data_IF_821074879274
#
_entry.id   IF_821074879274
#
_cell.length_a   1.000
_cell.length_b   1.000
_cell.length_c   1.000
_cell.angle_alpha   90.00
_cell.angle_beta   90.00
_cell.angle_gamma   90.00
#
_symmetry.space_group_name_H-M   'P 1'
#
loop_
_entity.id
_entity.type
_entity.pdbx_description
1 polymer ?
#
# COMPACT_ATOMS: atom_id res chain seq x y z
N UNK A 1 -5.67 16.86 -5.36
CA UNK A 1 -5.53 15.21 -6.22
C UNK A 1 -5.73 14.46 -5.52
N UNK A 2 -6.26 13.13 -6.21
CA UNK A 2 -6.98 12.09 -5.27
C UNK A 2 -5.81 11.12 -5.58
N UNK A 3 -5.90 9.82 -4.35
CA UNK A 3 -5.23 8.71 -4.95
C UNK A 3 -6.21 7.67 -4.74
N UNK A 4 -6.34 6.87 -5.63
CA UNK A 4 -7.27 5.73 -5.83
C UNK A 4 -6.18 4.92 -5.13
N UNK A 5 -7.01 4.09 -3.96
CA UNK A 5 -6.40 2.86 -3.42
C UNK A 5 -7.32 1.61 -3.52
N UNK A 6 -6.45 0.62 -3.76
CA UNK A 6 -7.27 -1.31 -4.08
C UNK A 6 -8.38 -1.11 -2.90
N UNK A 7 -9.11 -1.85 -3.71
CA UNK A 7 -10.21 -2.35 -2.66
C UNK A 7 -9.82 -3.22 -1.45
N UNK A 8 -8.76 -4.21 -1.47
CA UNK A 8 -7.58 -4.47 -0.68
C UNK A 8 -7.26 -4.15 0.46
N UNK A 9 -6.70 -2.75 0.19
CA UNK A 9 -5.91 -1.73 0.98
C UNK A 9 -7.06 -0.97 1.56
N UNK A 10 -8.13 -0.82 0.84
CA UNK A 10 -9.04 0.49 2.06
C UNK A 10 -9.40 -0.59 2.68
N UNK A 11 -10.05 -2.33 2.21
CA UNK A 11 -10.35 -2.78 3.99
C UNK A 11 -9.17 -3.40 4.60
N UNK A 12 -8.19 -3.64 4.14
CA UNK A 12 -6.85 -3.25 5.40
C UNK A 12 -6.60 -2.20 6.32
N UNK A 13 -6.66 -1.32 5.45
CA UNK A 13 -6.77 0.16 6.72
C UNK A 13 -8.09 0.18 7.13
N UNK A 14 -9.13 -0.44 6.53
CA UNK A 14 -10.70 -0.12 7.88
C UNK A 14 -10.21 -0.79 8.70
N UNK A 15 -9.71 -2.11 8.42
CA UNK A 15 -9.89 -2.94 9.52
C UNK A 15 -8.63 -2.76 10.50
N UNK A 16 -7.36 -2.09 10.18
CA UNK A 16 -5.90 -1.26 10.83
C UNK A 16 -7.40 -0.63 11.66
N UNK A 17 -7.92 0.91 11.34
CA UNK A 17 -8.47 1.26 12.19
C UNK A 17 -9.44 1.40 13.29
N UNK A 18 -10.28 0.17 12.77
CA UNK A 18 -11.20 -0.12 13.80
C UNK A 18 -10.19 -1.35 14.49
N UNK A 19 -9.61 -1.88 14.36
CA UNK A 19 -8.64 -2.52 15.90
C UNK A 19 -7.82 -1.43 16.71
N UNK A 20 -7.50 -0.05 15.80
CA UNK A 20 -7.04 0.85 17.03
C UNK A 20 -7.61 1.74 17.37
N UNK A 21 -8.67 1.44 17.02
CA UNK A 21 -10.27 2.75 17.50
C UNK A 21 -9.72 4.20 17.34
N UNK A 22 -8.60 4.21 16.23
CA UNK A 22 -8.41 5.79 15.74
C UNK A 22 -9.58 6.75 15.18
N UNK A 23 -9.78 7.74 16.22
CA UNK A 23 -10.24 9.27 15.83
C UNK A 23 -10.12 9.45 14.27
N UNK A 24 -10.59 10.34 13.96
CA UNK A 24 -10.69 11.31 12.44
C UNK A 24 -9.78 12.10 12.82
N UNK A 25 -9.35 12.40 13.85
CA UNK A 25 -7.95 13.64 14.19
C UNK A 25 -6.66 12.78 14.40
N UNK A 26 -6.70 11.26 14.70
CA UNK A 26 -5.15 10.52 14.73
C UNK A 26 -4.95 10.53 12.93
N UNK A 27 -3.14 10.32 13.80
CA UNK A 27 -2.59 9.70 12.68
C UNK A 27 -2.42 8.49 12.20
N UNK A 28 -3.22 7.59 10.58
CA UNK A 28 -3.43 6.99 10.35
C UNK A 28 -2.24 5.88 11.09
N UNK A 29 -1.04 6.38 10.76
CA UNK A 29 0.11 5.40 11.17
C UNK A 29 0.96 5.97 12.53
N UNK A 30 0.18 5.64 13.79
CA UNK A 30 0.78 6.45 14.95
C UNK A 30 1.86 5.74 15.69
N UNK A 31 2.96 6.56 15.93
CA UNK A 31 3.99 5.87 16.41
C UNK A 31 3.87 4.72 17.78
N UNK A 32 4.84 4.57 18.43
CA UNK A 32 4.52 3.56 19.64
C UNK A 32 5.57 4.68 20.58
N UNK A 33 6.22 5.71 20.01
CA UNK A 33 6.93 6.41 20.99
C UNK A 33 5.80 7.40 21.37
N UNK A 34 5.58 7.78 22.42
CA UNK A 34 5.15 8.87 23.03
C UNK A 34 5.11 10.29 22.70
N UNK A 35 6.53 10.60 22.43
CA UNK A 35 7.22 12.07 21.58
C UNK A 35 6.84 11.77 20.90
N UNK A 36 6.68 10.65 19.78
CA UNK A 36 5.96 11.59 18.33
C UNK A 36 5.06 10.70 17.96
N UNK A 37 4.07 12.15 17.20
CA UNK A 37 2.32 12.05 17.03
C UNK A 37 2.44 10.68 15.86
N UNK A 38 3.31 10.30 15.21
CA UNK A 38 3.06 9.54 13.95
C UNK A 38 4.28 8.32 13.56
N UNK A 39 4.07 7.55 13.18
CA UNK A 39 5.46 6.78 12.31
C UNK A 39 6.68 7.54 11.65
N UNK A 40 7.44 7.59 12.19
CA UNK A 40 8.79 8.41 11.58
C UNK A 40 9.19 7.49 10.88
N UNK A 41 9.84 7.90 10.01
CA UNK A 41 10.84 7.27 8.83
C UNK A 41 11.57 5.90 8.46
N UNK A 42 11.95 6.37 10.01
CA UNK A 42 13.17 5.22 10.39
C UNK A 42 11.97 3.86 11.06
N UNK A 43 11.16 4.03 11.42
CA UNK A 43 10.05 3.10 11.75
C UNK A 43 9.19 2.36 10.62
N UNK A 44 9.46 3.34 9.61
CA UNK A 44 8.92 2.36 8.72
C UNK A 44 10.16 1.70 7.90
N UNK A 45 11.04 2.72 7.54
CA UNK A 45 12.43 0.98 6.71
C UNK A 45 12.62 -0.04 7.89
N UNK A 46 12.36 -0.10 8.94
CA UNK A 46 12.41 -1.00 10.23
C UNK A 46 11.55 -1.92 10.00
N UNK A 47 10.40 -1.67 9.98
CA UNK A 47 8.88 -2.37 9.53
C UNK A 47 8.84 -3.31 7.69
N UNK A 48 9.42 -2.42 7.12
CA UNK A 48 10.08 -3.16 5.44
C UNK A 48 11.06 -4.09 5.99
N UNK A 49 11.74 -3.80 6.38
CA UNK A 49 13.45 -4.77 6.29
C UNK A 49 12.72 -6.35 7.62
N UNK A 50 12.10 -5.45 8.33
CA UNK A 50 11.43 -7.28 8.82
C UNK A 50 10.28 -8.14 7.87
N UNK A 51 9.81 -7.59 7.11
CA UNK A 51 8.73 -8.14 6.18
C UNK A 51 9.79 -8.56 5.25
N UNK A 52 10.49 -8.30 4.29
CA UNK A 52 11.65 -8.56 3.88
C UNK A 52 12.33 -9.40 4.31
N UNK A 53 13.26 -9.76 5.49
CA UNK A 53 13.55 -10.76 5.92
C UNK A 53 12.87 -11.98 6.18
N UNK A 54 11.62 -11.86 6.68
CA UNK A 54 10.59 -12.71 6.67
C UNK A 54 10.19 -13.53 5.56
N UNK A 55 10.60 -13.11 4.63
CA UNK A 55 10.56 -13.75 3.26
C UNK A 55 11.70 -14.14 3.19
N UNK A 56 12.56 -14.02 3.88
CA UNK A 56 13.69 -14.14 3.17
C UNK A 56 14.92 -13.61 1.81
N UNK A 57 14.75 -12.42 2.20
CA UNK A 57 14.90 -11.50 0.95
C UNK A 57 16.01 -10.27 1.92
N UNK A 58 17.44 -10.29 1.45
CA UNK A 58 18.17 -9.39 2.22
C UNK A 58 17.21 -7.75 2.08
N UNK A 59 17.37 -7.07 3.44
CA UNK A 59 16.65 -6.33 3.28
C UNK A 59 17.90 -4.78 2.89
N UNK A 60 19.26 -4.96 2.45
CA UNK A 60 20.13 -4.28 1.98
C UNK A 60 19.67 -3.88 0.40
N UNK A 61 18.84 -5.19 -0.14
CA UNK A 61 18.68 -5.02 -1.50
C UNK A 61 17.01 -4.56 -1.75
N UNK A 62 16.40 -4.51 -0.79
CA UNK A 62 14.88 -4.78 -0.88
C UNK A 62 14.15 -3.79 0.07
N UNK A 63 14.78 -2.69 0.27
CA UNK A 63 14.63 -1.39 1.11
C UNK A 63 13.41 -0.59 0.39
N UNK A 64 12.63 0.64 1.74
CA UNK A 64 11.75 1.71 1.50
C UNK A 64 12.32 2.54 -0.60
N UNK A 65 13.04 2.39 -0.52
CA UNK A 65 13.19 3.25 -2.01
C UNK A 65 13.16 2.02 -2.49
N UNK A 66 14.18 0.75 -2.58
CA UNK A 66 13.91 -0.20 -3.64
C UNK A 66 12.23 -0.86 -4.26
N UNK A 67 11.77 -0.77 -3.08
CA UNK A 67 10.20 -0.97 -3.53
C UNK A 67 9.33 0.64 -3.72
N UNK A 68 9.51 1.36 -3.75
CA UNK A 68 8.92 2.65 -3.91
C UNK A 68 8.85 2.28 -5.22
N UNK A 69 10.33 2.05 -6.07
CA UNK A 69 10.69 2.01 -7.35
C UNK A 69 9.89 0.66 -8.17
N UNK A 70 9.93 -0.45 -7.26
CA UNK A 70 9.25 -1.64 -7.87
C UNK A 70 7.44 -1.79 -7.76
N UNK A 71 7.17 -1.13 -7.21
CA UNK A 71 5.76 -1.38 -6.20
C UNK A 71 4.84 -0.95 -7.90
N UNK A 72 4.86 0.02 -8.14
CA UNK A 72 4.23 0.59 -9.22
C UNK A 72 4.45 -0.48 -10.44
N UNK A 73 5.40 -0.77 -10.57
CA UNK A 73 5.39 -1.84 -12.00
C UNK A 73 5.29 -3.07 -11.45
N UNK A 74 4.76 -3.54 -10.19
CA UNK A 74 4.29 -4.85 -9.94
C UNK A 74 2.94 -4.95 -9.84
N UNK A 75 2.36 -3.48 -8.91
CA UNK A 75 0.92 -3.05 -9.66
C UNK A 75 0.39 -3.12 -11.44
N UNK A 76 1.18 -2.44 -11.86
CA UNK A 76 0.66 -2.61 -13.17
C UNK A 76 1.00 -3.91 -13.91
N UNK A 77 1.90 -4.49 -13.56
CA UNK A 77 2.17 -5.94 -13.67
C UNK A 77 0.19 -7.28 -13.49
N UNK A 78 0.05 -6.95 -12.23
CA UNK A 78 -1.04 -7.12 -11.96
C UNK A 78 -2.20 -6.80 -12.23
N UNK A 79 -2.45 -5.57 -12.27
CA UNK A 79 -4.04 -4.51 -12.49
C UNK A 79 -3.53 -4.20 -14.39
N UNK A 80 -2.90 -4.61 -15.18
CA UNK A 80 -2.45 -3.80 -16.58
C UNK A 80 -2.83 -2.09 -16.97
N UNK A 81 -2.85 -1.37 -15.50
CA UNK A 81 -2.99 -0.11 -15.08
C UNK A 81 -2.27 0.75 -14.21
N UNK A 82 -1.29 2.01 -15.30
CA UNK A 82 -0.46 2.76 -14.37
C UNK A 82 -1.43 3.50 -13.49
N UNK A 83 -3.19 3.43 -13.70
CA UNK A 83 -3.51 4.68 -12.85
C UNK A 83 -4.41 3.56 -11.89
N UNK A 84 -4.17 3.55 -10.87
CA UNK A 84 -4.88 2.64 -9.98
C UNK A 84 -6.09 2.71 -9.65
N UNK A 85 -7.05 1.50 -10.38
CA UNK A 85 -8.36 1.19 -10.50
C UNK A 85 -8.68 0.65 -9.80
N UNK A 86 -9.23 0.15 -8.57
CA UNK A 86 -9.70 -1.38 -8.31
C UNK A 86 -11.54 -1.40 -8.21
N UNK A 87 -11.81 -2.49 -9.26
CA UNK A 87 -13.10 -3.15 -9.31
C UNK A 87 -13.92 -2.33 -10.33
N UNK A 88 -13.60 -2.58 -12.14
CA UNK A 88 -14.58 -3.02 -12.69
C UNK A 88 -13.71 -3.82 -14.12
N UNK A 89 -13.92 -5.23 -14.01
CA UNK A 89 -13.46 -6.20 -14.65
C UNK A 89 -14.94 -5.50 -16.22
N UNK A 90 -15.08 -4.63 -16.46
CA UNK A 90 -15.98 -4.18 -18.06
C UNK A 90 -15.01 -4.78 -18.68
N UNK A 91 -15.21 -5.74 -19.38
CA UNK A 91 -15.49 -6.00 -20.94
C UNK A 91 -15.12 -5.09 -21.95
N UNK A 92 -15.06 -4.28 -22.51
CA UNK A 92 -15.38 -3.33 -23.40
C UNK A 92 -16.06 -4.46 -24.58
N UNK A 93 -17.69 -3.87 -24.96
CA UNK A 93 -17.63 -4.65 -26.36
C UNK A 93 -17.29 -4.56 -27.47
N UNK A 94 -16.46 -5.95 -27.73
CA UNK A 94 -15.81 -6.14 -28.82
C UNK A 94 -16.94 -5.94 -29.97
N UNK A 95 -16.87 -4.90 -30.65
CA UNK A 95 -17.89 -4.22 -31.96
C UNK A 95 -17.75 -5.12 -32.64
N UNK A 96 -17.99 -6.49 -32.60
CA UNK A 96 -18.00 -7.26 -34.12
C UNK A 96 -19.99 -7.22 -35.04
N UNK A 97 -19.93 -6.17 -35.41
CA UNK A 97 -21.26 -5.70 -36.35
C UNK A 97 -20.90 -5.02 -37.62
N UNK A 98 -20.67 -5.91 -39.12
CA UNK A 98 -20.48 -5.41 -40.21
C UNK A 98 -20.69 -4.14 -40.33
#
# INVERSE_FOLDING_TARGET
MQFEITEQTCAAVGAWIARRRLAETDFLFPSRVPARPHMSTRQYERIVDKWVSSIGLDPKRYGTHSMRRTKASQIYKKTGNIRVKAGEHRPLPRDRGR
#
